data_IF_259055681189
#
_entry.id   IF_259055681189
#
_cell.length_a   1.000
_cell.length_b   1.000
_cell.length_c   1.000
_cell.angle_alpha   90.00
_cell.angle_beta   90.00
_cell.angle_gamma   90.00
#
_symmetry.space_group_name_H-M   'P 1'
#
loop_
_entity.id
_entity.type
_entity.pdbx_description
1 polymer ?
#
# COMPACT_ATOMS: atom_id res chain seq x y z
N UNK A 1 -4.12 15.99 -3.92
CA UNK A 1 -3.17 15.24 -3.46
C UNK A 1 -2.61 14.18 -2.46
N UNK A 2 -2.07 13.04 -3.11
CA UNK A 2 -1.74 12.48 -2.21
C UNK A 2 -0.46 12.64 -1.02
N UNK A 3 -0.56 11.70 0.20
CA UNK A 3 0.24 12.51 0.96
C UNK A 3 1.60 12.40 1.19
N UNK A 4 2.16 12.01 0.00
CA UNK A 4 3.89 11.50 -0.34
C UNK A 4 4.12 10.75 -1.45
N UNK A 5 4.91 9.98 -1.69
CA UNK A 5 5.50 8.80 -2.39
C UNK A 5 4.50 8.02 -2.43
N UNK A 6 4.10 7.72 -3.71
CA UNK A 6 3.39 6.06 -3.90
C UNK A 6 3.72 5.22 -3.33
N UNK A 7 3.41 3.79 -3.27
CA UNK A 7 3.41 2.51 -2.45
C UNK A 7 4.61 1.72 -3.32
N UNK A 8 3.97 1.91 -5.35
CA UNK A 8 5.17 1.21 -6.08
C UNK A 8 6.86 1.49 -5.62
N UNK A 9 6.90 2.84 -6.36
CA UNK A 9 8.55 3.32 -6.23
C UNK A 9 8.70 3.26 -4.90
N UNK A 10 8.14 3.36 -3.24
CA UNK A 10 8.24 3.28 -2.26
C UNK A 10 9.07 1.95 -2.40
N UNK A 11 8.01 1.04 -2.04
CA UNK A 11 8.90 -0.61 -2.30
C UNK A 11 9.97 -1.04 -3.22
N UNK A 12 9.84 -0.38 -4.22
CA UNK A 12 11.13 -0.74 -5.42
C UNK A 12 12.27 0.21 -4.85
N UNK A 13 12.49 1.49 -4.24
CA UNK A 13 13.58 2.22 -4.04
C UNK A 13 13.93 1.32 -2.27
N UNK A 14 13.17 0.91 -1.77
CA UNK A 14 13.10 0.21 -0.24
C UNK A 14 14.22 -0.70 -0.50
N UNK A 15 14.63 -1.92 -1.31
CA UNK A 15 15.17 -2.82 -1.71
C UNK A 15 16.73 -2.80 -1.12
N UNK A 16 17.21 -1.75 -2.19
CA UNK A 16 18.05 -1.42 -2.29
C UNK A 16 18.82 -1.23 -0.57
N UNK A 17 18.00 -0.34 -0.28
CA UNK A 17 18.23 0.09 1.16
C UNK A 17 18.36 -1.05 2.45
N UNK A 18 17.36 -2.05 1.99
CA UNK A 18 17.19 -3.01 2.64
C UNK A 18 18.13 -3.94 2.75
N UNK A 19 19.47 -3.90 1.61
CA UNK A 19 20.47 -5.24 1.04
C UNK A 19 21.46 -4.29 1.35
N UNK A 20 21.53 -2.98 2.03
CA UNK A 20 22.44 -2.65 2.44
C UNK A 20 23.28 -2.18 4.15
N UNK A 21 21.56 -2.92 4.74
CA UNK A 21 21.55 -2.64 6.04
C UNK A 21 22.57 -3.70 6.33
N UNK A 22 23.29 -3.65 8.04
CA UNK A 22 24.03 -4.64 8.73
C UNK A 22 23.16 -5.99 9.48
N UNK A 23 23.24 -6.83 9.31
CA UNK A 23 22.51 -8.06 9.97
C UNK A 23 22.66 -8.49 11.05
N UNK A 24 21.64 -8.79 11.88
CA UNK A 24 20.09 -8.79 11.64
C UNK A 24 19.90 -7.33 11.77
N UNK A 25 18.54 -6.98 11.20
CA UNK A 25 18.27 -5.98 11.47
C UNK A 25 16.26 -5.84 11.64
N UNK A 26 15.98 -5.22 12.02
CA UNK A 26 14.23 -4.66 11.78
C UNK A 26 14.23 -3.56 10.87
N UNK A 27 12.77 -3.94 10.13
CA UNK A 27 12.73 -2.53 9.41
C UNK A 27 10.84 -2.65 9.39
N UNK A 28 10.61 -1.12 9.36
CA UNK A 28 8.84 -1.10 9.29
C UNK A 28 9.19 0.02 8.21
N UNK A 29 8.37 -0.58 7.03
CA UNK A 29 7.79 0.03 6.16
C UNK A 29 6.82 0.65 6.18
N UNK A 30 6.25 1.80 6.21
CA UNK A 30 4.94 2.32 6.03
C UNK A 30 4.14 3.00 4.93
N UNK A 31 3.16 2.70 4.09
CA UNK A 31 2.45 2.42 3.01
C UNK A 31 1.91 3.79 3.27
N UNK A 32 1.28 4.79 2.40
CA UNK A 32 0.53 5.79 2.43
C UNK A 32 -0.54 6.16 1.06
N UNK A 33 -0.41 5.90 0.22
CA UNK A 33 -1.24 5.61 -0.94
C UNK A 33 -2.58 4.99 -0.62
N UNK A 34 -2.95 4.14 0.01
CA UNK A 34 -4.22 3.87 0.86
C UNK A 34 -4.59 4.32 1.78
N UNK A 35 -4.74 6.29 1.85
CA UNK A 35 -4.67 6.68 3.11
C UNK A 35 -6.05 7.36 2.34
N UNK A 36 -7.00 7.96 3.75
CA UNK A 36 -7.90 9.19 3.26
C UNK A 36 -7.67 10.28 2.52
N UNK A 37 -8.31 11.06 1.54
CA UNK A 37 -9.76 10.68 1.19
C UNK A 37 -9.69 9.02 -0.21
N UNK A 38 -8.44 8.72 -0.22
CA UNK A 38 -8.14 7.65 -0.86
C UNK A 38 -8.20 8.01 -2.46
N UNK A 39 -7.25 9.09 -2.77
CA UNK A 39 -7.36 9.59 -4.00
C UNK A 39 -5.90 8.61 -5.04
N UNK A 40 -6.65 8.45 -6.21
CA UNK A 40 -5.26 7.82 -7.05
C UNK A 40 -5.54 8.35 -8.29
N UNK A 41 -4.74 8.88 -9.16
CA UNK A 41 -4.80 8.69 -10.38
C UNK A 41 -4.93 7.83 -11.17
N UNK A 42 -5.70 8.38 -12.30
CA UNK A 42 -6.43 7.24 -13.43
C UNK A 42 -5.44 6.24 -14.15
N UNK A 43 -4.21 7.09 -14.20
CA UNK A 43 -3.09 6.12 -14.91
C UNK A 43 -2.59 4.79 -13.96
N UNK A 44 -2.88 5.09 -12.81
CA UNK A 44 -2.26 4.15 -11.64
C UNK A 44 -3.20 2.76 -11.63
N UNK A 45 -4.62 3.18 -11.59
CA UNK A 45 -5.59 2.90 -11.20
C UNK A 45 -5.77 1.55 -12.57
N UNK A 46 -5.98 0.75 -11.84
CA UNK A 46 -6.05 -1.30 -12.65
C UNK A 46 -7.83 -1.69 -12.85
N UNK A 47 -8.66 -0.91 -11.44
CA UNK A 47 -10.27 -1.45 -11.32
C UNK A 47 -10.73 0.08 -11.13
N UNK A 48 -12.01 -0.01 -12.12
CA UNK A 48 -13.12 0.79 -11.84
C UNK A 48 -13.14 1.05 -10.33
N UNK A 49 -13.71 2.06 -10.01
CA UNK A 49 -14.58 2.75 -8.70
C UNK A 49 -15.65 1.56 -8.40
N UNK A 50 -15.75 1.78 -7.34
CA UNK A 50 -17.56 1.11 -7.03
C UNK A 50 -18.30 2.27 -7.36
N UNK A 51 -19.53 2.06 -7.07
CA UNK A 51 -20.84 2.46 -7.08
C UNK A 51 -21.83 2.93 -6.06
N UNK A 52 -21.17 3.49 -4.73
CA UNK A 52 -22.30 3.08 -3.68
C UNK A 52 -22.55 4.28 -3.47
N UNK A 53 -21.94 5.20 -4.29
CA UNK A 53 -22.68 7.25 -3.96
C UNK A 53 -21.71 7.55 -2.71
N UNK A 54 -20.87 7.03 -2.12
CA UNK A 54 -19.98 7.77 -1.05
C UNK A 54 -18.55 7.59 -1.98
N UNK A 55 -18.17 8.70 -2.16
CA UNK A 55 -16.92 8.85 -3.01
C UNK A 55 -15.46 8.54 -2.12
N UNK A 56 -15.57 8.10 -1.00
CA UNK A 56 -14.66 7.80 -0.18
C UNK A 56 -14.95 6.59 0.17
N UNK A 57 -16.11 5.22 -0.02
CA UNK A 57 -16.07 3.88 0.02
C UNK A 57 -15.79 3.86 -2.18
N UNK A 58 -15.91 4.66 -2.87
CA UNK A 58 -15.73 4.34 -4.50
C UNK A 58 -14.89 4.26 -4.76
N UNK A 59 -13.79 4.90 -3.95
CA UNK A 59 -12.16 5.22 -4.48
C UNK A 59 -11.64 4.72 -4.09
N UNK A 60 -11.63 4.26 -2.32
CA UNK A 60 -11.20 3.20 -1.60
C UNK A 60 -10.47 1.91 -2.02
N UNK A 61 -11.51 1.36 -2.99
CA UNK A 61 -11.52 -0.41 -3.67
C UNK A 61 -9.94 0.13 -4.75
N UNK A 62 -10.14 1.12 -5.44
CA UNK A 62 -8.89 1.68 -6.45
C UNK A 62 -7.48 1.42 -5.06
N UNK A 63 -7.41 2.40 -4.41
CA UNK A 63 -6.19 2.60 -3.80
C UNK A 63 -5.85 1.24 -2.81
N UNK A 64 -6.61 0.40 -2.64
CA UNK A 64 -6.82 -1.10 -1.91
C UNK A 64 -5.97 -2.06 -3.11
N UNK A 65 -6.44 -1.72 -4.24
CA UNK A 65 -5.84 -2.53 -5.03
C UNK A 65 -4.65 -2.23 -5.58
N UNK A 66 -3.92 -0.53 -5.66
CA UNK A 66 -2.71 -0.56 -5.66
C UNK A 66 -1.93 -0.91 -4.94
N UNK A 67 -2.44 -0.52 -3.40
CA UNK A 67 -1.34 -1.54 -2.24
C UNK A 67 -1.39 -3.21 -2.42
N UNK A 68 -2.24 -3.42 -2.82
CA UNK A 68 -1.91 -4.87 -3.18
C UNK A 68 -1.21 -5.14 -3.97
N UNK A 69 -0.79 -4.73 -5.36
CA UNK A 69 -0.19 -4.72 -6.86
C UNK A 69 1.17 -4.42 -6.01
N UNK A 70 0.99 -3.16 -5.10
CA UNK A 70 2.67 -2.75 -4.93
C UNK A 70 3.57 -3.98 -3.39
N UNK A 71 2.89 -4.66 -2.99
CA UNK A 71 3.45 -5.14 -1.77
C UNK A 71 3.63 -7.02 -3.01
N UNK A 72 2.58 -7.01 -4.16
CA UNK A 72 2.99 -8.39 -4.96
C UNK A 72 4.57 -7.74 -5.43
N UNK A 73 4.02 -6.86 -6.12
CA UNK A 73 6.07 -6.36 -6.59
C UNK A 73 7.11 -6.47 -5.49
N UNK A 74 6.75 -5.67 -4.13
CA UNK A 74 7.76 -6.13 -3.09
C UNK A 74 8.34 -6.75 -3.05
N UNK A 75 7.42 -8.31 -2.51
CA UNK A 75 7.61 -9.45 -2.33
C UNK A 75 8.25 -10.14 -3.71
N UNK A 76 8.32 -9.82 -4.67
CA UNK A 76 9.01 -10.51 -6.02
C UNK A 76 10.24 -9.94 -6.11
N UNK A 77 10.67 -8.97 -5.94
CA UNK A 77 11.62 -8.07 -5.89
C UNK A 77 12.50 -8.64 -4.47
N UNK A 78 12.03 -8.97 -3.31
CA UNK A 78 12.72 -9.27 -2.31
C UNK A 78 13.43 -11.25 -2.71
N UNK A 79 12.10 -11.31 -3.38
CA UNK A 79 12.90 -12.87 -3.69
C UNK A 79 13.59 -12.79 -4.76
N UNK A 80 13.80 -11.67 -5.74
CA UNK A 80 15.01 -11.46 -6.24
C UNK A 80 16.19 -10.96 -6.03
N UNK A 81 16.44 -10.46 -5.55
CA UNK A 81 17.61 -9.99 -4.25
C UNK A 81 17.98 -10.79 -3.28
N UNK A 82 17.02 -11.93 -3.18
CA UNK A 82 17.15 -12.92 -1.96
C UNK A 82 16.93 -12.79 -0.88
N UNK A 83 16.17 -11.83 -0.46
CA UNK A 83 16.26 -11.24 1.12
C UNK A 83 14.72 -12.00 1.57
N UNK A 84 13.75 -12.13 0.44
CA UNK A 84 12.83 -13.12 1.04
C UNK A 84 13.43 -14.18 2.12
N UNK A 85 14.65 -15.08 1.42
CA UNK A 85 15.26 -16.40 2.31
C UNK A 85 15.94 -15.91 3.17
N UNK A 86 16.54 -14.71 3.51
CA UNK A 86 16.91 -14.11 4.93
C UNK A 86 16.09 -13.62 5.61
N UNK A 87 14.86 -13.70 5.51
CA UNK A 87 13.73 -12.48 6.19
C UNK A 87 12.97 -13.90 7.48
N UNK A 88 13.32 -13.69 8.40
CA UNK A 88 12.55 -14.84 9.09
C UNK A 88 11.13 -14.40 9.31
N UNK A 89 10.61 -13.55 9.54
CA UNK A 89 9.27 -13.48 9.83
C UNK A 89 8.92 -11.79 8.83
N UNK A 90 7.89 -11.76 8.48
CA UNK A 90 7.24 -10.60 7.77
C UNK A 90 5.49 -10.61 8.66
N UNK A 91 5.41 -9.24 9.06
CA UNK A 91 4.32 -8.57 9.39
C UNK A 91 3.65 -7.73 8.83
N UNK A 92 2.45 -7.92 8.31
CA UNK A 92 1.38 -6.80 7.29
C UNK A 92 0.39 -6.52 8.44
N UNK A 93 0.21 -5.22 8.44
CA UNK A 93 -1.04 -4.90 9.25
C UNK A 93 -1.33 -3.53 8.65
N UNK A 94 -2.70 -3.53 8.18
CA UNK A 94 -3.25 -2.31 7.59
C UNK A 94 -4.68 -1.59 8.56
N UNK A 95 -4.42 -0.14 8.74
CA UNK A 95 -5.10 0.11 9.55
C UNK A 95 -5.56 1.10 8.79
N UNK A 96 -7.43 0.86 8.29
CA UNK A 96 -8.65 1.63 7.95
C UNK A 96 -9.43 1.91 8.63
N UNK A 97 -9.56 3.50 8.73
CA UNK A 97 -10.34 4.44 9.35
C UNK A 97 -11.70 4.47 8.31
N UNK A 98 -12.33 3.91 8.48
CA UNK A 98 -13.97 4.60 7.44
C UNK A 98 -14.71 5.06 8.63
N UNK A 99 -14.78 6.09 8.74
CA UNK A 99 -15.51 7.23 9.46
C UNK A 99 -17.31 6.58 9.29
N UNK A 100 -17.75 5.94 9.78
CA UNK A 100 -18.88 5.01 9.57
C UNK A 100 -19.82 6.72 10.07
N UNK A 101 -19.74 7.49 9.37
CA UNK A 101 -20.46 8.99 9.72
C UNK A 101 -21.73 9.26 8.84
N UNK A 102 -22.42 7.97 8.12
CA UNK A 102 -23.29 8.56 7.68
C UNK A 102 -23.94 7.12 6.97
N UNK A 103 -24.55 5.90 8.02
CA UNK A 103 -25.69 5.23 8.26
C UNK A 103 -25.87 5.57 9.32
N UNK A 104 -26.95 6.55 9.74
CA UNK A 104 -28.05 6.75 10.52
C UNK A 104 -28.90 8.40 10.56
N UNK A 105 -29.60 8.04 9.82
CA UNK A 105 -30.54 9.15 9.64
C UNK A 105 -30.27 9.77 8.14
N UNK A 106 -30.93 9.02 7.28
CA UNK A 106 -32.19 9.17 6.46
C UNK A 106 -32.89 8.66 5.94
#
# INVERSE_FOLDING_TARGET
MNMGLKDKPFFKESIPMLESMKKPFYAHLMTLTNHYPFNLDEKDATIAKATTGDKTVDNYFQTARYLDESLEQFFKDLKKSGMYKKTQSFYYMVTITVFLRTITVQ
#
